data_IF_420956774335
#
_entry.id   IF_420956774335
#
_cell.length_a   1.000
_cell.length_b   1.000
_cell.length_c   1.000
_cell.angle_alpha   90.00
_cell.angle_beta   90.00
_cell.angle_gamma   90.00
#
_symmetry.space_group_name_H-M   'P 1'
#
loop_
_entity.id
_entity.type
_entity.pdbx_description
1 polymer ?
#
# COMPACT_ATOMS: atom_id res chain seq x y z
N UNK A 1 15.98 -14.08 5.03
CA UNK A 1 15.79 -13.45 3.66
C UNK A 1 16.03 -12.05 3.84
N UNK A 2 17.08 -11.42 3.14
CA UNK A 2 17.69 -10.14 4.27
C UNK A 2 17.15 -8.87 3.49
N UNK A 3 16.31 -8.87 1.92
CA UNK A 3 16.63 -7.67 1.09
C UNK A 3 14.94 -7.82 0.58
N UNK A 4 14.16 -6.61 0.39
CA UNK A 4 13.35 -6.33 -0.14
C UNK A 4 13.24 -7.20 -1.52
N UNK A 5 14.02 -7.57 -2.22
CA UNK A 5 14.18 -8.13 -3.79
C UNK A 5 14.06 -9.69 -3.73
N UNK A 6 14.86 -10.16 -2.18
CA UNK A 6 14.34 -11.49 -2.07
C UNK A 6 12.82 -11.22 -1.56
N UNK A 7 12.32 -10.55 -1.18
CA UNK A 7 10.55 -10.80 -0.32
C UNK A 7 9.47 -10.66 -1.83
N UNK A 8 10.05 -9.85 -2.52
CA UNK A 8 9.08 -9.68 -4.35
C UNK A 8 9.32 -11.24 -4.52
N UNK A 9 10.47 -11.45 -5.09
CA UNK A 9 10.68 -12.94 -5.04
C UNK A 9 9.79 -13.63 -4.85
N UNK A 10 10.07 -13.84 -3.44
CA UNK A 10 9.02 -14.50 -2.90
C UNK A 10 7.21 -14.46 -2.90
N UNK A 11 6.83 -13.53 -2.76
CA UNK A 11 6.03 -13.12 -2.99
C UNK A 11 5.04 -13.64 -4.59
N UNK A 12 6.27 -13.87 -5.15
CA UNK A 12 5.79 -14.61 -6.67
C UNK A 12 5.44 -15.91 -6.57
N UNK A 13 6.36 -16.71 -5.41
CA UNK A 13 6.57 -18.14 -5.26
C UNK A 13 5.33 -18.79 -4.35
N UNK A 14 5.08 -17.73 -3.42
CA UNK A 14 3.95 -18.24 -2.44
C UNK A 14 2.72 -17.79 -2.75
N UNK A 15 2.59 -17.23 -4.29
CA UNK A 15 1.15 -17.11 -5.05
C UNK A 15 0.18 -16.44 -4.13
N UNK A 16 0.01 -15.77 -3.19
CA UNK A 16 -0.48 -14.75 -2.12
C UNK A 16 -0.84 -13.52 -2.64
N UNK A 17 -2.47 -13.17 -3.02
CA UNK A 17 -3.29 -12.49 -3.62
C UNK A 17 -3.16 -11.31 -2.99
N UNK A 18 -3.26 -11.56 -1.57
CA UNK A 18 -3.20 -10.01 -0.69
C UNK A 18 -2.04 -10.45 0.54
N UNK A 19 -1.49 -10.02 0.18
CA UNK A 19 -0.42 -9.67 2.07
C UNK A 19 -0.86 -8.46 2.61
N UNK A 20 -1.58 -8.90 2.99
CA UNK A 20 -2.05 -7.03 4.34
C UNK A 20 -1.11 -7.40 5.87
N UNK A 21 -1.28 -6.36 7.20
CA UNK A 21 -1.14 -6.75 8.48
C UNK A 21 -2.27 -7.59 8.98
N UNK A 22 -3.32 -7.88 8.17
CA UNK A 22 -4.89 -8.73 8.74
C UNK A 22 -4.62 -10.04 8.55
N UNK A 23 -4.12 -10.34 7.59
CA UNK A 23 -3.62 -11.74 6.95
C UNK A 23 -3.34 -12.82 7.09
N UNK A 24 -2.84 -12.20 8.89
CA UNK A 24 -2.56 -13.62 9.41
C UNK A 24 -3.44 -14.90 9.36
N UNK A 25 -4.44 -14.44 8.29
CA UNK A 25 -5.90 -15.84 8.60
C UNK A 25 -6.62 -16.04 6.87
N UNK A 26 -6.59 -14.89 6.03
CA UNK A 26 -7.02 -15.90 4.76
C UNK A 26 -6.69 -16.55 4.06
N UNK A 27 -7.27 -17.53 4.18
CA UNK A 27 -7.68 -18.99 2.79
C UNK A 27 -7.41 -18.38 2.10
N UNK A 28 -6.72 -19.52 1.42
CA UNK A 28 -6.62 -19.99 -0.04
C UNK A 28 -7.31 -21.74 -0.07
N UNK A 29 -8.47 -21.82 -0.13
CA UNK A 29 -9.54 -23.40 0.12
C UNK A 29 -9.23 -23.53 1.10
N UNK A 30 -9.78 -24.90 1.29
CA UNK A 30 -10.11 -25.48 2.68
C UNK A 30 -9.45 -25.68 3.98
N UNK A 31 -7.67 -25.43 3.70
CA UNK A 31 -7.13 -25.08 4.45
C UNK A 31 -6.22 -24.11 5.74
N UNK A 32 -6.62 -23.74 6.82
CA UNK A 32 -5.97 -22.94 7.65
C UNK A 32 -4.64 -22.85 7.28
N UNK A 33 -3.91 -21.72 6.99
CA UNK A 33 -2.45 -21.70 6.86
C UNK A 33 -2.26 -21.23 8.08
N UNK A 34 -1.28 -21.59 9.37
CA UNK A 34 -1.24 -21.21 10.56
C UNK A 34 -0.08 -20.50 10.18
N UNK A 35 -0.30 -19.22 11.01
CA UNK A 35 1.49 -18.12 11.33
C UNK A 35 2.58 -18.60 10.26
N UNK A 36 2.54 -18.83 9.34
CA UNK A 36 4.09 -19.11 8.18
C UNK A 36 4.97 -17.74 8.37
N UNK A 37 6.15 -18.10 9.49
CA UNK A 37 6.86 -17.18 9.63
C UNK A 37 7.67 -16.55 8.75
N UNK A 38 7.61 -17.24 7.20
CA UNK A 38 8.01 -16.58 5.76
C UNK A 38 7.35 -15.32 5.55
N UNK A 39 5.82 -15.78 5.64
CA UNK A 39 5.11 -14.77 5.26
C UNK A 39 5.12 -13.58 6.12
N UNK A 40 5.32 -13.39 7.24
CA UNK A 40 5.40 -12.40 8.34
C UNK A 40 6.85 -11.66 8.09
N UNK A 41 7.49 -12.54 7.85
CA UNK A 41 9.32 -11.67 7.63
C UNK A 41 9.45 -11.26 6.06
N UNK A 42 8.44 -11.54 5.01
CA UNK A 42 7.96 -11.16 3.71
C UNK A 42 7.71 -9.82 3.87
N UNK A 43 6.73 -9.59 4.73
CA UNK A 43 5.57 -8.18 5.17
C UNK A 43 6.57 -7.57 5.39
N UNK A 44 7.23 -8.03 6.47
CA UNK A 44 8.28 -7.03 7.43
C UNK A 44 9.21 -5.78 6.60
N UNK A 45 10.06 -7.20 6.05
CA UNK A 45 10.81 -6.76 5.27
C UNK A 45 10.21 -5.16 4.16
N UNK A 46 9.24 -6.08 2.96
CA UNK A 46 8.54 -4.79 2.22
C UNK A 46 8.25 -3.89 2.47
N UNK A 47 7.22 -3.75 4.16
CA UNK A 47 7.28 -2.81 4.71
C UNK A 47 8.29 -1.87 5.45
N UNK A 48 8.79 -2.09 5.86
CA UNK A 48 10.43 -1.90 6.50
C UNK A 48 11.19 -1.08 5.04
N UNK A 49 11.39 -1.74 3.87
CA UNK A 49 11.87 -1.15 2.96
C UNK A 49 11.45 -0.68 1.78
N UNK A 50 10.18 -0.42 1.77
CA UNK A 50 9.28 0.23 1.02
C UNK A 50 8.25 1.05 0.99
N UNK A 51 7.82 0.53 2.47
CA UNK A 51 5.97 1.46 2.71
C UNK A 51 6.65 2.73 3.83
N UNK A 52 7.64 2.41 4.76
CA UNK A 52 7.81 3.36 5.77
C UNK A 52 8.86 4.30 5.24
N UNK A 53 9.65 4.22 4.45
CA UNK A 53 10.01 5.00 3.17
C UNK A 53 9.15 5.67 2.54
N UNK A 54 7.94 5.27 1.81
CA UNK A 54 7.00 6.18 1.17
C UNK A 54 6.07 7.19 2.34
N UNK A 55 5.74 6.38 2.98
CA UNK A 55 4.74 7.53 4.09
C UNK A 55 5.29 8.19 4.70
N UNK A 56 6.97 7.99 5.26
CA UNK A 56 7.86 9.32 5.90
C UNK A 56 7.91 10.43 4.35
N UNK A 57 7.79 9.80 3.50
CA UNK A 57 7.97 10.77 2.26
C UNK A 57 6.62 11.90 1.87
N UNK A 58 5.62 11.25 2.04
CA UNK A 58 4.32 11.81 1.75
C UNK A 58 4.16 12.42 3.10
N UNK A 59 4.28 11.86 4.43
CA UNK A 59 4.17 12.72 5.36
C UNK A 59 5.19 14.08 5.18
N UNK A 60 6.49 13.77 5.03
CA UNK A 60 7.16 15.07 4.92
C UNK A 60 6.84 16.18 3.26
N UNK A 61 6.19 15.65 2.32
CA UNK A 61 5.45 16.72 1.93
C UNK A 61 3.89 17.10 2.07
N UNK A 62 3.36 16.61 2.61
CA UNK A 62 1.43 17.00 2.83
C UNK A 62 1.49 17.30 4.60
N UNK A 63 2.40 16.90 5.31
CA UNK A 63 2.42 17.09 6.53
C UNK A 63 1.56 15.60 7.11
N UNK A 64 1.10 15.38 8.21
CA UNK A 64 0.17 14.85 8.65
C UNK A 64 -1.07 14.21 7.84
N UNK A 65 -1.61 13.09 7.39
CA UNK A 65 -2.19 12.69 6.51
C UNK A 65 -2.82 11.43 6.84
N UNK A 66 -4.17 11.02 6.70
CA UNK A 66 -4.77 9.68 6.99
C UNK A 66 -4.30 9.20 5.77
N UNK A 67 -3.89 9.05 4.87
CA UNK A 67 -3.14 8.20 3.97
C UNK A 67 -2.82 6.48 4.66
N UNK A 68 -3.56 5.90 4.04
CA UNK A 68 -3.83 4.84 4.31
C UNK A 68 -3.51 3.64 3.55
N UNK A 69 -2.39 2.87 3.94
CA UNK A 69 -1.53 1.66 3.47
C UNK A 69 -2.58 0.39 3.78
N UNK A 70 -2.91 -0.76 2.59
CA UNK A 70 -3.46 -1.37 3.16
C UNK A 70 -2.50 -3.17 2.87
N UNK A 71 -2.04 -3.17 2.24
CA UNK A 71 -1.02 -4.58 1.44
C UNK A 71 -0.58 -4.41 0.36
N UNK A 72 -0.08 -5.36 0.03
CA UNK A 72 0.54 -5.77 -1.11
C UNK A 72 0.01 -6.82 -1.39
N UNK A 73 0.40 -6.74 -3.14
CA UNK A 73 -0.15 -8.08 -4.26
C UNK A 73 0.59 -8.31 -5.18
N UNK A 74 0.92 -9.15 -5.31
CA UNK A 74 1.19 -9.92 -6.91
C UNK A 74 1.31 -8.78 -7.55
N UNK A 75 2.53 -8.43 -8.05
CA UNK A 75 2.95 -7.89 -9.58
C UNK A 75 3.01 -9.11 -11.10
N UNK A 76 2.81 -8.19 -11.62
CA UNK A 76 3.32 -8.99 -13.51
C UNK A 76 4.98 -8.58 -13.60
N UNK A 77 5.67 -8.39 -12.57
CA UNK A 77 6.97 -7.85 -13.38
C UNK A 77 7.71 -8.75 -11.74
N UNK A 78 8.84 -9.25 -12.06
CA UNK A 78 9.22 -9.90 -11.45
C UNK A 78 10.39 -9.40 -10.46
N UNK A 79 10.52 -8.28 -10.28
CA UNK A 79 11.40 -7.14 -9.61
C UNK A 79 10.37 -6.10 -8.91
N UNK A 80 8.86 -6.11 -8.86
CA UNK A 80 7.64 -5.73 -8.02
C UNK A 80 7.07 -6.16 -7.45
N UNK A 81 6.48 -5.64 -6.82
CA UNK A 81 5.08 -6.12 -6.10
C UNK A 81 4.49 -4.83 -5.97
N UNK A 82 2.77 -4.70 -6.08
CA UNK A 82 1.70 -3.80 -5.83
C UNK A 82 1.43 -3.07 -4.59
N UNK A 83 1.84 -1.98 -4.70
CA UNK A 83 0.92 -1.50 -3.00
C UNK A 83 -0.53 -0.83 -3.19
N UNK A 84 -1.05 -1.33 -2.51
CA UNK A 84 -2.50 -0.89 -1.96
C UNK A 84 -2.78 -0.06 -1.11
N UNK A 85 -3.16 1.71 -1.17
CA UNK A 85 -3.66 2.45 -0.42
C UNK A 85 -5.00 2.82 -0.44
N UNK A 86 -5.80 2.44 0.45
CA UNK A 86 -7.62 3.03 0.72
C UNK A 86 -7.43 4.64 0.65
N UNK A 87 -6.61 5.26 1.16
CA UNK A 87 -6.65 6.99 0.80
C UNK A 87 -5.57 7.26 0.92
N UNK A 88 -5.16 7.66 -0.64
CA UNK A 88 -6.53 7.48 -1.71
C UNK A 88 -6.62 6.55 -2.29
N UNK A 89 -7.51 6.08 -2.63
CA UNK A 89 -7.91 4.69 -3.71
C UNK A 89 -6.70 4.61 -4.47
N UNK A 90 -5.28 4.09 -4.32
CA UNK A 90 -5.01 3.52 -5.44
C UNK A 90 -4.12 2.26 -5.55
N UNK A 91 -3.91 1.43 -6.59
CA UNK A 91 -2.92 0.55 -6.50
C UNK A 91 -1.54 1.11 -7.45
N UNK A 92 -0.63 0.68 -6.94
CA UNK A 92 0.65 1.41 -7.98
C UNK A 92 1.49 0.12 -7.14
N UNK A 93 2.38 0.44 -8.50
CA UNK A 93 3.86 -0.89 -8.69
C UNK A 93 5.03 -0.30 -7.71
N UNK A 94 6.14 -0.65 -7.39
CA UNK A 94 7.33 -0.93 -6.29
C UNK A 94 8.09 -0.37 -7.21
N UNK A 95 8.07 -0.90 -8.53
CA UNK A 95 9.47 -0.71 -9.39
C UNK A 95 9.82 0.28 -9.87
N UNK A 96 8.51 1.67 -9.27
CA UNK A 96 8.94 2.99 -10.53
C UNK A 96 9.84 3.73 -9.17
N UNK A 97 10.06 3.45 -8.08
CA UNK A 97 10.71 3.72 -6.75
C UNK A 97 9.57 4.43 -5.79
N UNK A 98 10.37 4.84 -4.68
CA UNK A 98 9.64 5.18 -3.25
C UNK A 98 9.12 6.68 -3.50
N UNK A 99 9.90 7.46 -3.90
CA UNK A 99 9.87 9.18 -3.80
C UNK A 99 8.99 9.27 -5.12
N UNK A 100 8.93 8.30 -6.27
CA UNK A 100 7.92 8.55 -7.17
C UNK A 100 6.51 8.01 -6.87
N UNK A 101 6.70 7.08 -5.78
CA UNK A 101 5.09 6.60 -5.44
C UNK A 101 4.70 7.44 -4.45
N UNK A 102 5.59 7.80 -3.55
CA UNK A 102 5.10 9.11 -2.21
C UNK A 102 4.21 10.57 -3.43
N UNK A 103 5.39 10.66 -4.09
CA UNK A 103 4.69 11.67 -4.74
C UNK A 103 3.16 11.55 -5.58
N UNK A 104 3.01 10.48 -6.37
CA UNK A 104 1.64 10.23 -6.84
C UNK A 104 1.03 10.22 -5.71
N UNK A 105 1.07 9.07 -4.71
CA UNK A 105 0.07 9.04 -3.82
C UNK A 105 -0.36 10.38 -3.10
N UNK A 106 0.70 11.19 -2.27
CA UNK A 106 0.47 12.64 -2.23
C UNK A 106 -0.39 13.76 -2.96
N UNK A 107 -0.03 13.48 -4.54
CA UNK A 107 -0.81 14.45 -5.14
C UNK A 107 -2.20 13.47 -5.28
N UNK A 108 -2.82 12.54 -5.60
CA UNK A 108 -3.95 12.39 -5.60
C UNK A 108 -4.37 12.30 -4.28
N UNK A 109 -4.08 11.94 -3.49
CA UNK A 109 -4.89 12.58 -1.85
C UNK A 109 -4.98 14.01 -1.88
N UNK A 110 -4.05 15.11 -2.05
CA UNK A 110 -4.42 15.90 -2.56
C UNK A 110 -5.77 16.66 -3.15
N UNK A 111 -5.34 15.92 -4.41
CA UNK A 111 -6.92 16.24 -5.40
C UNK A 111 -8.18 15.65 -4.64
N UNK A 112 -8.07 14.27 -4.06
CA UNK A 112 -9.25 13.94 -3.88
C UNK A 112 -9.70 14.68 -2.64
N UNK A 113 -9.09 15.61 -2.02
CA UNK A 113 -9.24 16.29 -0.28
C UNK A 113 -9.71 17.60 -0.90
N UNK A 114 -9.17 18.27 -2.10
CA UNK A 114 -9.87 19.33 -2.58
C UNK A 114 -11.45 19.01 -3.50
N UNK A 115 -11.22 18.36 -4.00
CA UNK A 115 -12.78 17.94 -4.49
C UNK A 115 -13.62 18.03 -3.47
N UNK A 116 -13.48 16.70 -1.98
CA UNK A 116 -14.49 16.80 -1.34
C UNK A 116 -14.78 18.34 -0.48
N UNK A 117 -13.48 19.05 -0.08
CA UNK A 117 -14.27 20.15 0.72
C UNK A 117 -15.06 21.22 -0.28
N UNK A 118 -14.86 20.89 -1.59
CA UNK A 118 -15.57 21.57 -2.69
C UNK A 118 -17.34 21.04 -2.48
N UNK A 119 -17.33 19.93 -2.80
CA UNK A 119 -18.71 19.06 -2.55
C UNK A 119 -19.35 19.81 -1.11
N UNK A 120 -18.64 19.64 0.03
CA UNK A 120 -19.23 20.10 1.05
C UNK A 120 -19.68 21.68 1.13
N UNK A 121 -18.97 22.26 0.33
CA UNK A 121 -18.87 23.91 0.38
C UNK A 121 -20.33 24.20 -0.28
N UNK A 122 -20.56 23.55 -1.45
CA UNK A 122 -21.85 23.05 -2.59
C UNK A 122 -22.88 22.76 -2.03
N UNK A 123 -22.81 21.58 -1.28
CA UNK A 123 -24.21 21.05 -0.36
C UNK A 123 -24.28 21.56 0.98
N UNK A 124 -23.16 22.99 1.51
CA UNK A 124 -24.04 23.92 2.63
C UNK A 124 -24.41 25.03 2.26
N UNK A 125 -24.19 25.56 1.02
CA UNK A 125 -24.97 26.43 0.25
C UNK A 125 -26.00 25.95 -0.49
N UNK A 126 -26.41 24.78 -0.71
CA UNK A 126 -27.86 24.53 -1.13
C UNK A 126 -28.93 24.47 -0.34
N UNK A 127 -27.93 24.21 1.18
CA UNK A 127 -29.15 24.00 2.24
C UNK A 127 -29.17 24.98 3.56
N UNK A 128 -28.62 25.96 3.14
CA UNK A 128 -29.09 27.43 3.92
C UNK A 128 -30.24 28.43 3.20
#
# INVERSE_FOLDING_TARGET
>A
MDTKYNAIEMINKLNIELLDDETHDISNGEEMIPNNPLVMAVYEILNQEIVVPVLDMIEKRIGESDVSFVGFVKSDYDDSVGLIFDDPVMQIESHIGNEVIAAKVATLYIEENAQYQAIQKELQAYNA
#
